data_IF_440661449256
#
_entry.id   IF_440661449256
#
_cell.length_a   1.000
_cell.length_b   1.000
_cell.length_c   1.000
_cell.angle_alpha   90.00
_cell.angle_beta   90.00
_cell.angle_gamma   90.00
#
_symmetry.space_group_name_H-M   'P 1'
#
loop_
_entity.id
_entity.type
_entity.pdbx_description
1 polymer ?
#
# COMPACT_ATOMS: atom_id res chain seq x y z
N UNK A 1 -31.95 -0.97 47.97
CA UNK A 1 -31.33 -1.67 47.08
C UNK A 1 -30.84 -3.19 46.62
N UNK A 2 -31.42 -3.73 45.74
CA UNK A 2 -31.22 -5.17 45.88
C UNK A 2 -29.62 -5.65 45.17
N UNK A 3 -28.86 -6.80 45.54
CA UNK A 3 -27.54 -7.10 45.37
C UNK A 3 -27.25 -7.09 43.86
N UNK A 4 -28.68 -7.70 43.49
CA UNK A 4 -29.02 -7.54 41.77
C UNK A 4 -28.81 -6.24 41.13
N UNK A 5 -29.01 -5.60 41.44
CA UNK A 5 -28.97 -4.01 41.13
C UNK A 5 -27.89 -3.55 41.05
N UNK A 6 -26.67 -4.03 41.79
CA UNK A 6 -25.42 -3.65 42.07
C UNK A 6 -24.42 -4.28 41.35
N UNK A 7 -25.29 -5.60 41.23
CA UNK A 7 -24.41 -6.39 39.84
C UNK A 7 -24.33 -6.15 38.26
N UNK A 8 -25.88 -5.85 37.61
CA UNK A 8 -26.54 -5.39 36.76
C UNK A 8 -25.64 -3.29 36.39
N UNK A 9 -25.19 -2.82 37.31
CA UNK A 9 -24.50 -1.52 36.98
C UNK A 9 -23.15 -1.67 36.86
N UNK A 10 -22.30 -2.70 37.33
CA UNK A 10 -21.30 -3.30 37.30
C UNK A 10 -20.91 -3.68 36.15
N UNK A 11 -22.10 -4.81 35.71
CA UNK A 11 -21.79 -5.43 34.20
C UNK A 11 -21.90 -4.28 33.39
N UNK A 12 -23.14 -3.56 32.94
CA UNK A 12 -23.36 -2.15 31.99
C UNK A 12 -21.59 -1.73 31.96
N UNK A 13 -21.24 -1.40 32.94
CA UNK A 13 -20.17 -0.14 33.25
C UNK A 13 -18.80 -0.87 32.17
N UNK A 14 -18.72 -2.36 32.91
CA UNK A 14 -18.05 -2.95 32.10
C UNK A 14 -18.01 -3.11 30.03
N UNK A 15 -19.11 -3.22 29.95
CA UNK A 15 -19.90 -3.12 28.86
C UNK A 15 -19.58 -2.23 27.59
N UNK A 16 -20.18 -0.47 28.47
CA UNK A 16 -19.90 0.33 27.75
C UNK A 16 -18.20 0.59 27.76
N UNK A 17 -17.20 0.18 28.67
CA UNK A 17 -16.16 0.62 28.35
C UNK A 17 -15.59 -0.23 27.01
N UNK A 18 -15.70 -1.79 27.28
CA UNK A 18 -15.59 -2.07 25.97
C UNK A 18 -16.29 -1.68 24.90
N UNK A 19 -17.37 -1.83 24.68
CA UNK A 19 -17.90 -0.95 23.22
C UNK A 19 -17.24 0.49 23.04
N UNK A 20 -17.00 0.97 24.03
CA UNK A 20 -16.47 2.54 23.30
C UNK A 20 -15.18 2.33 22.88
N UNK A 21 -14.27 1.45 23.02
CA UNK A 21 -12.88 1.19 22.72
C UNK A 21 -13.10 0.63 21.53
N UNK A 22 -13.82 -0.56 21.19
CA UNK A 22 -14.52 -0.96 19.97
C UNK A 22 -15.21 0.10 19.26
N UNK A 23 -16.04 1.13 19.44
CA UNK A 23 -16.09 1.67 18.72
C UNK A 23 -15.49 2.76 17.99
N UNK A 24 -14.41 3.18 18.66
CA UNK A 24 -12.96 3.93 18.45
C UNK A 24 -12.29 2.99 17.28
N UNK A 25 -11.88 1.61 17.67
CA UNK A 25 -11.23 0.88 16.76
C UNK A 25 -12.08 1.28 15.67
N UNK A 26 -13.31 0.87 15.13
CA UNK A 26 -14.07 0.95 13.77
C UNK A 26 -13.68 2.29 13.33
N UNK A 27 -14.21 3.43 14.03
CA UNK A 27 -13.71 4.87 13.65
C UNK A 27 -12.76 4.86 12.62
N UNK A 28 -11.70 4.50 13.48
CA UNK A 28 -10.09 4.72 12.93
C UNK A 28 -9.87 3.81 11.90
N UNK A 29 -10.76 2.78 11.61
CA UNK A 29 -10.37 2.23 10.33
C UNK A 29 -11.20 2.67 9.30
N UNK A 30 -12.77 3.02 9.49
CA UNK A 30 -12.93 3.95 8.26
C UNK A 30 -12.22 5.39 7.77
N UNK A 31 -11.53 6.06 8.27
CA UNK A 31 -10.93 7.23 8.14
C UNK A 31 -9.43 6.77 7.48
N UNK A 32 -9.05 5.51 7.87
CA UNK A 32 -7.73 4.49 7.13
C UNK A 32 -8.19 4.61 5.81
N UNK A 33 -9.43 3.68 5.44
CA UNK A 33 -10.38 3.19 4.50
C UNK A 33 -10.27 4.83 3.37
N UNK A 34 -11.04 5.81 3.65
CA UNK A 34 -11.16 7.35 3.10
C UNK A 34 -9.61 7.66 3.00
N UNK A 35 -8.83 7.60 4.12
CA UNK A 35 -7.18 8.35 3.65
C UNK A 35 -6.67 7.03 2.26
N UNK A 36 -6.54 6.17 2.24
CA UNK A 36 -6.07 5.07 1.60
C UNK A 36 -7.20 5.22 0.01
N UNK A 37 -7.99 5.71 0.14
CA UNK A 37 -8.86 6.22 -1.39
C UNK A 37 -8.93 7.21 -1.88
N UNK A 38 -8.35 8.06 -1.19
CA UNK A 38 -7.88 9.48 -1.46
C UNK A 38 -6.43 9.26 -1.88
N UNK A 39 -5.89 8.90 -1.31
CA UNK A 39 -4.18 8.64 -1.67
C UNK A 39 -4.10 7.52 -3.57
N UNK A 40 -5.18 6.99 -3.34
CA UNK A 40 -5.20 6.45 -4.80
C UNK A 40 -5.60 7.00 -5.68
N UNK A 41 -6.81 8.14 -5.86
CA UNK A 41 -7.15 9.11 -6.72
C UNK A 41 -5.79 10.29 -6.74
N UNK A 42 -5.53 10.67 -5.50
CA UNK A 42 -3.59 11.53 -6.06
C UNK A 42 -3.02 10.53 -6.83
N UNK A 43 -2.83 8.91 -6.75
CA UNK A 43 -2.03 8.76 -7.72
C UNK A 43 -2.72 8.88 -9.29
N UNK A 44 -3.85 8.27 -9.19
CA UNK A 44 -4.77 8.69 -10.61
C UNK A 44 -4.09 9.75 -10.94
N UNK A 45 -4.37 10.73 -10.37
CA UNK A 45 -4.53 12.38 -10.71
C UNK A 45 -3.29 12.49 -11.25
N UNK A 46 -1.53 12.16 -10.44
CA UNK A 46 -0.43 12.06 -10.75
C UNK A 46 -0.04 11.41 -12.33
N UNK A 47 -0.81 9.89 -12.62
CA UNK A 47 -0.22 9.17 -13.81
C UNK A 47 -1.54 10.19 -15.22
N UNK A 48 -2.00 11.04 -14.41
CA UNK A 48 -2.92 11.53 -15.78
C UNK A 48 -2.31 13.15 -15.85
N UNK A 49 -1.85 13.73 -14.97
CA UNK A 49 -0.54 14.94 -15.19
C UNK A 49 0.57 14.20 -15.84
N UNK A 50 0.95 13.46 -15.59
CA UNK A 50 2.27 12.87 -15.99
C UNK A 50 2.14 12.48 -18.18
N UNK A 51 0.88 11.98 -17.72
CA UNK A 51 0.39 11.77 -19.31
C UNK A 51 0.47 12.96 -20.17
N UNK A 52 -0.25 13.42 -19.62
CA UNK A 52 -0.72 15.26 -20.19
C UNK A 52 0.65 16.39 -20.65
N UNK A 53 0.19 16.87 -21.84
CA UNK A 53 1.09 17.63 -22.51
C UNK A 53 1.36 18.64 -22.32
N UNK A 54 0.12 18.96 -21.32
CA UNK A 54 -0.42 20.65 -21.11
C UNK A 54 0.98 21.23 -19.86
N UNK A 55 0.99 22.78 -20.26
CA UNK A 55 2.22 23.58 -19.58
C UNK A 55 1.57 23.79 -18.25
N UNK A 56 0.26 24.07 -18.19
CA UNK A 56 -0.99 24.31 -17.22
C UNK A 56 -2.41 23.70 -16.79
N UNK A 57 -2.61 23.53 -15.16
CA UNK A 57 -3.19 22.38 -14.74
C UNK A 57 -4.18 23.21 -14.01
N UNK A 58 -5.67 22.64 -14.23
CA UNK A 58 -6.58 23.06 -13.17
C UNK A 58 -7.07 22.11 -11.75
N UNK A 59 -6.59 22.80 -10.87
CA UNK A 59 -6.92 22.28 -9.68
C UNK A 59 -7.93 22.27 -8.90
N UNK A 60 -8.52 21.50 -8.38
CA UNK A 60 -9.41 22.18 -7.19
C UNK A 60 -9.16 22.48 -6.06
N UNK A 61 -9.19 23.57 -5.56
CA UNK A 61 -9.29 24.15 -4.22
C UNK A 61 -10.31 24.78 -3.14
N UNK A 62 -10.51 23.56 -2.48
CA UNK A 62 -12.12 23.78 -1.84
C UNK A 62 -13.66 23.64 -2.80
N UNK A 63 -13.93 25.20 -3.50
CA UNK A 63 -15.06 25.12 -3.50
C UNK A 63 -14.12 26.24 -5.39
N UNK A 64 -12.66 26.29 -5.30
CA UNK A 64 -12.73 26.80 -6.88
C UNK A 64 -11.89 26.26 -7.01
N UNK A 65 -11.67 26.17 -8.29
CA UNK A 65 -10.50 25.27 -9.73
C UNK A 65 -9.67 26.95 -9.73
N UNK A 66 -8.09 26.28 -9.87
CA UNK A 66 -7.43 27.35 -9.33
C UNK A 66 -6.27 26.40 -10.80
N UNK A 67 -6.05 27.46 -11.71
CA UNK A 67 -4.80 27.17 -12.77
C UNK A 67 -3.51 27.05 -12.31
N UNK A 68 -2.51 26.11 -12.11
CA UNK A 68 -0.61 26.09 -11.98
C UNK A 68 -0.41 25.44 -12.82
N UNK A 69 0.93 25.66 -13.26
CA UNK A 69 1.88 25.59 -13.68
C UNK A 69 2.16 23.35 -13.57
N UNK A 70 2.42 23.17 -14.45
CA UNK A 70 2.38 21.45 -14.24
C UNK A 70 2.86 20.75 -13.18
N UNK A 71 4.55 21.79 -13.34
CA UNK A 71 5.67 21.22 -11.73
C UNK A 71 5.39 21.39 -10.54
N UNK A 72 4.46 22.91 -10.10
CA UNK A 72 3.81 22.84 -9.00
C UNK A 72 2.81 21.96 -8.74
N UNK A 73 1.73 21.98 -10.21
CA UNK A 73 1.00 20.54 -9.40
C UNK A 73 1.52 18.97 -8.88
N UNK A 74 2.06 19.01 -9.70
CA UNK A 74 3.21 17.07 -9.74
C UNK A 74 3.74 17.39 -8.11
N UNK A 75 4.45 17.99 -7.89
CA UNK A 75 5.38 18.71 -6.79
C UNK A 75 4.03 18.72 -4.89
N UNK A 76 2.93 19.38 -5.59
CA UNK A 76 2.15 18.99 -4.44
C UNK A 76 1.35 18.26 -4.11
N UNK A 77 1.24 16.90 -5.32
CA UNK A 77 0.69 15.52 -4.99
C UNK A 77 1.15 15.34 -4.61
N UNK A 78 2.97 14.94 -4.54
CA UNK A 78 3.47 14.39 -4.36
C UNK A 78 3.80 14.43 -2.98
N UNK A 79 3.88 15.48 -2.54
CA UNK A 79 3.74 15.97 -0.97
C UNK A 79 2.34 15.31 -0.65
N UNK A 80 1.54 15.48 -1.32
CA UNK A 80 0.24 15.02 -0.17
C UNK A 80 -0.01 13.34 -0.52
N UNK A 81 0.63 13.01 -1.61
CA UNK A 81 0.11 11.24 -1.09
C UNK A 81 1.55 10.67 0.10
N UNK A 82 2.70 11.47 0.13
CA UNK A 82 3.79 10.93 1.19
C UNK A 82 3.71 11.57 2.69
N UNK A 83 2.84 12.85 2.51
CA UNK A 83 2.16 13.14 3.86
C UNK A 83 0.51 11.89 4.30
N UNK A 84 -0.22 11.27 3.10
CA UNK A 84 -1.36 10.53 3.57
C UNK A 84 -0.45 9.17 3.83
N UNK A 85 0.60 8.57 3.56
CA UNK A 85 1.18 7.30 3.71
C UNK A 85 1.99 7.83 4.76
N UNK A 86 2.30 8.75 5.80
CA UNK A 86 2.65 8.95 7.43
C UNK A 86 1.65 8.41 7.90
N UNK A 87 0.30 9.33 7.43
CA UNK A 87 -0.86 9.09 8.02
C UNK A 87 -1.24 7.86 8.18
N UNK A 88 -1.61 7.00 7.53
CA UNK A 88 -2.16 5.90 7.12
C UNK A 88 -0.92 5.04 8.03
N UNK A 89 0.24 5.36 8.58
CA UNK A 89 0.63 4.50 9.16
C UNK A 89 0.75 4.81 10.54
N UNK A 90 0.50 6.15 10.43
CA UNK A 90 0.25 6.60 12.40
C UNK A 90 -1.30 5.57 12.99
N UNK A 91 -2.01 5.88 11.80
CA UNK A 91 -3.86 5.67 12.18
C UNK A 91 -3.43 3.90 12.30
N UNK A 92 -2.58 3.47 11.84
CA UNK A 92 -2.23 1.97 11.68
C UNK A 92 -2.00 1.60 13.36
N UNK A 93 -0.92 2.58 13.02
CA UNK A 93 -0.46 1.76 15.01
C UNK A 93 -0.83 2.11 15.89
N UNK A 94 -2.13 3.28 15.54
CA UNK A 94 -3.02 3.57 17.14
C UNK A 94 -4.18 2.39 17.05
N UNK A 95 -4.41 2.05 15.42
CA UNK A 95 -5.12 1.09 15.85
C UNK A 95 -4.76 -0.13 16.50
N UNK A 96 -3.43 -0.90 16.38
CA UNK A 96 -3.05 -1.58 16.80
C UNK A 96 -2.51 -1.44 18.82
N UNK A 97 -2.30 -0.60 19.31
CA UNK A 97 -2.08 -0.10 20.25
C UNK A 97 -4.11 0.24 21.08
N UNK A 98 -4.89 0.33 20.40
CA UNK A 98 -5.87 0.34 20.93
C UNK A 98 -6.78 -1.38 20.61
N UNK A 99 -6.27 -2.01 19.97
CA UNK A 99 -6.66 -3.51 20.13
C UNK A 99 -6.11 -3.93 21.07
N UNK A 100 -4.57 -3.75 21.37
CA UNK A 100 -4.17 -4.50 22.45
C UNK A 100 -5.21 -4.15 23.72
N UNK A 101 -5.35 -2.91 23.92
CA UNK A 101 -6.41 -2.05 25.02
C UNK A 101 -7.62 -2.73 25.12
N UNK A 102 -8.43 -2.94 23.89
CA UNK A 102 -9.67 -3.95 23.74
C UNK A 102 -9.30 -5.38 24.55
N UNK A 103 -8.15 -6.02 24.10
CA UNK A 103 -7.62 -7.21 24.67
C UNK A 103 -7.10 -7.27 26.00
N UNK A 104 -6.78 -6.55 26.53
CA UNK A 104 -6.76 -6.23 28.32
C UNK A 104 -7.99 -6.12 28.86
N UNK A 105 -8.93 -5.30 28.33
CA UNK A 105 -10.37 -5.71 28.74
C UNK A 105 -11.40 -6.79 28.68
N UNK A 106 -10.69 -7.69 27.95
CA UNK A 106 -11.69 -8.74 27.64
C UNK A 106 -11.15 -9.71 28.45
N UNK A 107 -9.59 -9.49 28.65
CA UNK A 107 -8.60 -10.76 29.25
C UNK A 107 -8.37 -11.82 28.12
N UNK A 108 -7.91 -11.52 26.96
CA UNK A 108 -8.04 -12.46 26.02
C UNK A 108 -5.97 -12.13 25.91
N UNK A 109 -5.19 -12.96 25.79
CA UNK A 109 -3.98 -12.73 25.61
C UNK A 109 -4.20 -11.74 24.49
N UNK A 110 -2.59 -11.29 24.58
CA UNK A 110 -2.30 -9.86 23.90
C UNK A 110 -1.98 -10.62 22.22
N UNK A 111 -1.74 -9.38 21.53
CA UNK A 111 -1.53 -10.14 19.84
C UNK A 111 0.01 -10.13 19.76
N UNK A 112 0.14 -11.59 19.55
CA UNK A 112 1.60 -12.27 19.47
C UNK A 112 1.85 -12.63 17.53
N UNK A 113 2.82 -11.79 17.30
CA UNK A 113 3.21 -12.20 15.88
C UNK A 113 3.02 -11.19 14.80
N UNK A 114 2.37 -10.08 14.94
CA UNK A 114 1.60 -9.24 14.20
C UNK A 114 2.56 -7.91 14.38
N UNK A 115 3.74 -7.66 14.69
CA UNK A 115 4.90 -6.56 14.96
C UNK A 115 6.12 -6.85 13.92
N UNK A 116 5.91 -8.01 12.78
CA UNK A 116 6.19 -8.06 11.92
C UNK A 116 6.89 -7.17 11.19
N UNK A 117 7.84 -6.52 10.94
CA UNK A 117 8.36 -5.40 10.15
C UNK A 117 9.00 -6.20 8.60
N UNK A 118 8.00 -5.64 7.39
CA UNK A 118 8.37 -6.27 6.41
C UNK A 118 9.88 -6.36 5.59
N UNK A 119 10.56 -7.12 5.53
CA UNK A 119 11.84 -7.51 4.67
C UNK A 119 12.29 -5.81 3.97
N UNK A 120 13.36 -5.74 4.42
CA UNK A 120 13.87 -4.17 3.75
C UNK A 120 14.74 -5.09 2.48
N UNK A 121 14.45 -4.12 1.45
CA UNK A 121 14.94 -4.67 -0.48
C UNK A 121 16.48 -4.72 0.11
N UNK A 122 17.23 -4.21 1.61
CA UNK A 122 18.65 -4.49 1.49
C UNK A 122 19.05 -6.05 1.89
N UNK A 123 18.07 -6.24 3.10
CA UNK A 123 18.06 -7.72 3.79
C UNK A 123 17.73 -8.67 2.29
N UNK A 124 16.69 -8.43 2.01
CA UNK A 124 16.36 -9.55 0.82
C UNK A 124 17.36 -9.07 -0.18
N UNK A 125 17.79 -8.31 -0.52
CA UNK A 125 19.37 -8.83 -1.58
C UNK A 125 20.42 -9.32 -0.80
N UNK A 126 20.71 -9.54 0.47
CA UNK A 126 21.61 -9.95 1.33
C UNK A 126 21.46 -11.42 1.44
N UNK A 127 20.02 -11.73 1.83
CA UNK A 127 19.61 -13.20 1.76
C UNK A 127 19.44 -13.69 0.83
N UNK A 128 18.86 -13.46 -0.59
CA UNK A 128 19.10 -13.19 -2.04
C UNK A 128 20.64 -13.95 -2.12
N UNK A 129 21.96 -13.09 -1.85
CA UNK A 129 23.39 -13.02 -1.86
C UNK A 129 24.10 -14.55 -1.10
N UNK A 130 23.61 -14.48 0.43
CA UNK A 130 23.63 -16.09 1.12
C UNK A 130 23.12 -17.27 1.03
N UNK A 131 21.78 -17.09 -0.11
CA UNK A 131 21.11 -18.49 0.03
C UNK A 131 20.82 -19.03 -1.33
N UNK A 132 21.13 -17.87 -2.44
CA UNK A 132 20.62 -17.65 -3.52
C UNK A 132 21.47 -18.72 -4.74
N UNK A 133 22.99 -18.61 -4.39
CA UNK A 133 23.72 -19.09 -5.06
C UNK A 133 23.67 -20.26 -5.76
N UNK A 134 22.97 -21.10 -4.59
CA UNK A 134 23.12 -22.43 -4.98
C UNK A 134 22.00 -23.49 -5.82
N UNK A 135 20.85 -22.38 -5.41
CA UNK A 135 19.09 -22.62 -5.54
C UNK A 135 18.88 -21.98 -7.06
N UNK A 136 19.18 -21.09 -7.40
CA UNK A 136 18.91 -20.47 -8.93
C UNK A 136 19.17 -21.46 -10.54
N UNK A 137 20.10 -22.13 -9.91
CA UNK A 137 20.60 -23.19 -11.35
C UNK A 137 19.46 -24.20 -11.83
N UNK A 138 18.55 -24.71 -10.90
CA UNK A 138 17.17 -25.39 -11.66
C UNK A 138 16.19 -24.57 -12.28
N UNK A 139 15.52 -23.44 -11.53
CA UNK A 139 14.40 -22.83 -11.92
C UNK A 139 14.48 -22.17 -13.40
N UNK A 140 15.71 -21.43 -13.47
CA UNK A 140 15.31 -20.66 -14.61
C UNK A 140 15.45 -20.83 -16.18
N UNK A 141 15.72 -22.51 -15.98
CA UNK A 141 15.82 -23.10 -17.07
C UNK A 141 14.67 -24.06 -17.66
N UNK A 142 13.57 -24.32 -16.70
CA UNK A 142 12.62 -24.63 -16.98
C UNK A 142 11.48 -23.93 -17.81
N UNK A 143 11.36 -22.31 -17.24
CA UNK A 143 10.29 -21.66 -17.57
C UNK A 143 10.54 -20.84 -18.94
N UNK A 144 11.84 -20.46 -18.81
CA UNK A 144 12.34 -19.99 -20.28
C UNK A 144 12.68 -21.11 -21.42
N UNK A 145 12.67 -22.51 -21.55
CA UNK A 145 12.21 -23.35 -22.41
C UNK A 145 11.09 -23.24 -23.07
N UNK A 146 9.98 -23.54 -22.46
CA UNK A 146 8.58 -23.52 -23.30
C UNK A 146 8.05 -22.52 -23.32
N UNK A 147 8.24 -21.24 -23.08
CA UNK A 147 8.27 -19.52 -24.17
C UNK A 147 9.40 -19.78 -25.23
N UNK A 148 10.21 -19.88 -25.29
CA UNK A 148 11.60 -19.91 -26.58
C UNK A 148 11.07 -20.78 -27.37
N UNK A 149 11.12 -21.65 -27.27
CA UNK A 149 10.75 -23.12 -28.84
C UNK A 149 9.16 -22.57 -29.30
N UNK A 150 8.79 -21.44 -28.89
CA UNK A 150 7.47 -20.79 -29.69
C UNK A 150 8.77 -19.57 -30.64
N UNK A 151 9.23 -19.23 -30.27
CA UNK A 151 10.00 -17.90 -30.88
C UNK A 151 11.42 -18.23 -31.43
N UNK A 152 12.10 -19.84 -31.62
CA UNK A 152 13.30 -19.75 -32.17
C UNK A 152 14.35 -19.08 -32.06
N UNK A 153 14.41 -18.49 -30.78
CA UNK A 153 15.32 -18.25 -30.42
C UNK A 153 16.57 -18.45 -29.53
N UNK A 154 17.65 -18.87 -29.93
CA UNK A 154 18.42 -20.04 -29.08
C UNK A 154 19.29 -18.53 -28.04
N UNK A 155 19.32 -19.32 -26.98
CA UNK A 155 19.88 -18.50 -25.76
C UNK A 155 21.70 -19.04 -25.73
N UNK A 156 22.43 -17.98 -26.01
CA UNK A 156 23.94 -17.96 -25.76
C UNK A 156 24.25 -17.58 -24.44
N UNK A 157 24.93 -18.47 -23.97
CA UNK A 157 25.28 -18.46 -22.53
C UNK A 157 26.15 -17.26 -22.05
N UNK A 158 26.04 -16.77 -20.78
CA UNK A 158 26.14 -15.76 -19.63
C UNK A 158 26.68 -14.57 -20.19
N UNK A 159 26.39 -13.48 -19.61
CA UNK A 159 26.93 -12.04 -19.79
C UNK A 159 25.78 -10.90 -20.16
N UNK A 160 25.37 -10.42 -19.27
CA UNK A 160 24.87 -9.08 -19.73
C UNK A 160 23.57 -8.86 -20.75
N UNK A 161 22.51 -9.11 -20.00
CA UNK A 161 21.24 -8.41 -20.55
C UNK A 161 20.87 -7.41 -20.76
N UNK A 162 21.19 -6.50 -21.43
CA UNK A 162 21.35 -5.15 -21.87
C UNK A 162 19.76 -5.61 -22.74
N UNK A 163 19.19 -5.02 -22.31
CA UNK A 163 17.96 -5.35 -22.94
C UNK A 163 17.66 -3.91 -23.54
N UNK A 164 17.85 -4.06 -25.07
CA UNK A 164 17.63 -2.96 -26.48
C UNK A 164 16.10 -3.17 -26.61
N UNK A 165 15.50 -2.63 -26.17
CA UNK A 165 13.73 -2.34 -26.23
C UNK A 165 14.08 -1.89 -28.09
N UNK A 166 13.90 -1.84 -29.19
CA UNK A 166 14.41 -1.33 -30.03
C UNK A 166 13.13 -1.76 -30.94
N UNK A 167 12.04 -0.79 -31.24
CA UNK A 167 11.30 -0.49 -32.26
C UNK A 167 10.14 -1.27 -32.81
N UNK A 168 8.97 -1.48 -31.92
CA UNK A 168 7.57 -1.69 -32.60
C UNK A 168 7.65 -0.82 -33.46
N UNK A 169 7.99 -0.34 -34.53
CA UNK A 169 6.96 0.45 -36.13
C UNK A 169 5.89 0.27 -35.94
N UNK A 170 4.95 1.38 -35.91
CA UNK A 170 3.83 1.87 -36.82
C UNK A 170 2.85 0.87 -37.65
N UNK A 171 1.72 1.57 -36.80
CA UNK A 171 0.67 0.70 -37.69
C UNK A 171 -0.49 -0.29 -37.42
N UNK A 172 -1.81 -0.18 -36.71
CA UNK A 172 -2.74 0.22 -36.67
C UNK A 172 -3.50 0.50 -35.48
N UNK A 173 -4.51 1.61 -35.70
CA UNK A 173 -5.46 2.15 -36.97
C UNK A 173 -6.26 3.09 -36.19
N UNK A 174 -6.49 4.07 -36.49
CA UNK A 174 -7.64 5.11 -36.00
C UNK A 174 -8.68 4.69 -36.01
N UNK A 175 -9.79 5.55 -35.43
CA UNK A 175 -11.22 5.37 -35.13
C UNK A 175 -12.05 4.54 -34.12
N UNK A 176 -12.62 4.62 -33.16
CA UNK A 176 -13.56 6.00 -32.93
C UNK A 176 -13.32 6.61 -31.52
#
# INVERSE_FOLDING_TARGET
>A
MDFHDIQIGKTFTYLKEVETVAQDILTLKDTKLELSNAQNKFREALRAIEQSTDRCIWMKEGSVFIQRPRQECIEKLRQEIEKSKEDINGLHDTIKDKLSELRDLEHEPGIVGFSLKPLSITEAKTLHKAFGSEVIKCVCVCVCARVLKKLNVVCSHVGKATIQLRELTENKLYKL
#
